data_IF_331377199048
#
_entry.id   IF_331377199048
#
_cell.length_a   1.000
_cell.length_b   1.000
_cell.length_c   1.000
_cell.angle_alpha   90.00
_cell.angle_beta   90.00
_cell.angle_gamma   90.00
#
_symmetry.space_group_name_H-M   'P 1'
#
loop_
_entity.id
_entity.type
_entity.pdbx_description
1 polymer ?
#
# COMPACT_ATOMS: atom_id res chain seq x y z
N UNK A 1 7.32 11.15 1.53
CA UNK A 1 6.28 10.73 0.74
C UNK A 1 5.86 11.73 0.55
N UNK A 2 5.36 12.23 -0.89
CA UNK A 2 4.17 13.63 -1.46
C UNK A 2 3.03 12.65 -1.68
N UNK A 3 1.91 13.28 -2.19
CA UNK A 3 1.10 13.10 -3.17
C UNK A 3 1.57 13.41 -4.55
N UNK A 4 1.16 11.34 -5.56
CA UNK A 4 1.66 11.93 -6.66
C UNK A 4 3.03 11.08 -6.54
N UNK A 5 3.26 10.41 -5.68
CA UNK A 5 4.68 9.20 -5.47
C UNK A 5 4.14 8.04 -5.76
N UNK A 6 4.66 7.01 -6.35
CA UNK A 6 4.20 5.78 -6.94
C UNK A 6 4.68 4.71 -5.27
N UNK A 7 4.11 3.73 -4.96
CA UNK A 7 4.44 2.73 -4.60
C UNK A 7 3.71 1.58 -4.40
N UNK A 8 4.84 0.47 -4.69
CA UNK A 8 4.73 -0.82 -5.58
C UNK A 8 4.90 -2.00 -4.26
N UNK A 9 3.49 -2.94 -4.92
CA UNK A 9 3.55 -3.74 -3.99
C UNK A 9 4.34 -4.72 -4.18
N UNK A 10 4.49 -5.04 -2.77
CA UNK A 10 6.03 -6.28 -2.88
C UNK A 10 5.91 -7.58 -3.48
N UNK A 11 4.58 -8.04 -3.24
CA UNK A 11 4.51 -9.61 -3.65
C UNK A 11 3.83 -9.41 -5.04
N UNK A 12 3.69 -8.29 -5.69
CA UNK A 12 3.28 -8.13 -7.60
C UNK A 12 3.92 -6.55 -7.84
N UNK A 13 5.08 -6.65 -8.64
CA UNK A 13 5.04 -4.96 -9.11
C UNK A 13 4.53 -4.36 -9.97
N UNK A 14 3.63 -5.41 -10.56
CA UNK A 14 2.23 -4.75 -11.56
C UNK A 14 2.02 -3.85 -10.89
N UNK A 15 1.34 -4.23 -9.06
CA UNK A 15 0.61 -3.41 -8.37
C UNK A 15 1.21 -1.84 -8.32
N UNK A 16 0.22 -1.19 -8.58
CA UNK A 16 1.19 0.68 -8.17
C UNK A 16 0.16 1.07 -7.31
N UNK A 17 0.19 1.66 -6.45
CA UNK A 17 -0.62 3.05 -6.12
C UNK A 17 0.07 4.07 -6.13
N UNK A 18 -0.74 5.44 -6.00
CA UNK A 18 -0.58 6.38 -6.14
C UNK A 18 -0.83 7.22 -4.79
N UNK A 19 -0.22 8.19 -4.13
CA UNK A 19 0.12 8.16 -2.47
C UNK A 19 -0.96 9.77 -3.21
N UNK A 20 -1.79 9.89 -2.27
CA UNK A 20 -2.93 11.02 -2.50
C UNK A 20 -3.04 12.02 -1.61
N UNK A 21 -2.87 11.44 -0.06
CA UNK A 21 -2.92 11.65 1.11
C UNK A 21 -1.92 11.27 2.31
N UNK A 22 -1.65 11.74 3.43
CA UNK A 22 -1.02 11.25 4.73
C UNK A 22 -0.76 9.79 4.31
N UNK A 23 -2.11 9.05 4.65
CA UNK A 23 -2.35 7.87 4.60
C UNK A 23 -3.31 7.06 4.00
N UNK A 24 -3.57 7.61 2.72
CA UNK A 24 -4.02 7.35 1.26
C UNK A 24 -3.44 7.46 0.15
N UNK A 25 -3.52 6.42 -0.68
CA UNK A 25 -3.51 5.86 -1.95
C UNK A 25 -4.72 5.76 -3.41
N UNK A 26 -4.47 6.34 -4.15
CA UNK A 26 -5.33 5.98 -5.38
C UNK A 26 -5.49 4.84 -5.60
N UNK A 27 -5.74 3.12 -6.02
CA UNK A 27 -5.33 2.31 -7.04
C UNK A 27 -6.63 2.17 -7.60
N UNK A 28 -7.04 1.78 -8.58
CA UNK A 28 -8.13 1.68 -9.49
C UNK A 28 -9.38 2.41 -9.66
N UNK A 29 -8.87 3.69 -9.73
CA UNK A 29 -9.90 5.12 -9.23
C UNK A 29 -10.53 5.13 -8.04
N UNK A 30 -10.28 4.59 -6.52
CA UNK A 30 -10.48 4.84 -5.92
C UNK A 30 -9.51 4.96 -4.90
N UNK A 31 -10.01 5.97 -3.64
CA UNK A 31 -8.95 5.71 -2.42
C UNK A 31 -8.67 5.04 -1.23
N UNK A 32 -7.63 4.98 -1.08
CA UNK A 32 -7.84 3.42 0.24
C UNK A 32 -6.66 3.86 1.26
N UNK A 33 -7.25 3.59 2.28
CA UNK A 33 -5.46 3.34 3.33
C UNK A 33 -5.06 1.84 2.90
N UNK A 34 -4.07 2.29 3.55
CA UNK A 34 -2.89 1.05 2.61
C UNK A 34 -3.50 -0.77 3.20
N UNK A 35 -3.67 -0.72 4.72
CA UNK A 35 -4.36 -2.08 5.23
C UNK A 35 -5.15 -2.25 4.35
N UNK A 36 -6.68 -1.93 4.03
CA UNK A 36 -7.64 -2.13 3.84
C UNK A 36 -7.11 -2.34 2.09
N UNK A 37 -6.71 -1.85 1.57
CA UNK A 37 -5.92 -2.01 0.05
C UNK A 37 -5.40 -3.07 0.11
N UNK A 38 -4.36 -3.80 1.00
CA UNK A 38 -3.91 -5.00 1.44
C UNK A 38 -4.36 -5.95 1.17
N UNK A 39 -6.14 -5.65 2.04
CA UNK A 39 -6.53 -7.22 2.20
C UNK A 39 -7.15 -7.13 0.97
N UNK A 40 -7.89 -5.91 0.33
CA UNK A 40 -8.81 -6.39 -1.45
C UNK A 40 -7.58 -6.95 -2.28
N UNK A 41 -6.51 -6.65 -2.41
CA UNK A 41 -5.49 -7.61 -2.97
C UNK A 41 -5.26 -8.62 -3.06
N UNK A 42 -5.39 -9.54 -1.43
CA UNK A 42 -5.46 -10.76 -1.08
C UNK A 42 -6.78 -11.42 -1.53
N UNK A 43 -8.16 -10.41 -1.32
CA UNK A 43 -9.14 -11.29 -1.42
C UNK A 43 -9.57 -10.99 -3.21
N UNK A 44 -8.74 -10.54 -3.75
CA UNK A 44 -9.14 -10.57 -5.40
C UNK A 44 -7.87 -12.12 -5.77
N UNK A 45 -7.53 -12.29 -4.83
CA UNK A 45 -6.12 -13.65 -5.24
C UNK A 45 -6.61 -14.75 -4.42
N UNK A 46 -8.09 -14.74 -3.81
CA UNK A 46 -8.14 -15.91 -2.80
C UNK A 46 -6.95 -15.92 -1.64
N UNK A 47 -6.35 -15.33 -1.21
CA UNK A 47 -4.98 -14.89 -0.20
C UNK A 47 -5.03 -14.48 0.95
N UNK A 48 -6.21 -14.70 1.30
CA UNK A 48 -6.98 -14.29 2.19
C UNK A 48 -6.22 -14.40 3.73
N UNK A 49 -5.85 -14.25 4.54
CA UNK A 49 -5.11 -14.89 5.76
C UNK A 49 -6.58 -14.63 6.80
N UNK A 50 -6.38 -15.81 7.74
CA UNK A 50 -7.80 -15.91 8.44
C UNK A 50 -7.97 -14.93 9.76
N UNK A 51 -7.08 -14.01 9.86
CA UNK A 51 -7.02 -12.71 10.96
C UNK A 51 -8.17 -11.26 9.89
N UNK A 52 -7.55 -11.61 8.50
CA UNK A 52 -8.34 -10.18 8.48
C UNK A 52 -7.08 -9.17 8.01
N UNK A 53 -6.27 -8.99 9.10
CA UNK A 53 -5.34 -7.69 9.58
C UNK A 53 -4.50 -8.05 8.90
N UNK A 54 -4.01 -6.47 8.27
CA UNK A 54 -2.89 -6.27 7.04
C UNK A 54 -2.10 -4.96 8.13
N UNK A 55 -0.81 -5.25 7.84
CA UNK A 55 -0.03 -3.69 8.47
C UNK A 55 0.23 -3.40 6.57
N UNK A 56 -0.34 -2.54 6.16
CA UNK A 56 -0.15 -2.09 4.95
C UNK A 56 1.36 -1.27 4.45
N UNK A 57 1.56 -0.65 5.58
CA UNK A 57 3.25 -0.50 4.94
C UNK A 57 4.23 -0.96 4.90
N UNK A 58 3.84 -2.56 5.40
CA UNK A 58 4.59 -3.90 5.22
C UNK A 58 4.85 -4.27 4.26
N UNK A 59 3.91 -3.99 3.17
CA UNK A 59 3.13 -4.51 1.75
C UNK A 59 3.55 -3.84 0.48
N UNK A 60 4.08 -2.58 1.40
CA UNK A 60 4.27 -1.79 0.07
C UNK A 60 5.46 -1.13 -0.19
N UNK A 61 6.60 -0.52 -1.33
CA UNK A 61 7.69 0.08 -1.12
C UNK A 61 7.66 1.61 -2.24
N UNK A 62 8.28 1.82 -1.32
CA UNK A 62 9.06 3.24 -2.42
C UNK A 62 10.07 3.11 -2.46
N UNK A 63 10.90 3.18 -3.82
CA UNK A 63 12.15 3.28 -4.05
C UNK A 63 12.80 1.69 -3.51
N UNK A 64 12.51 0.64 -3.77
CA UNK A 64 12.78 -0.23 -3.16
C UNK A 64 13.14 -0.91 -1.22
N UNK A 65 12.36 0.49 -0.76
CA UNK A 65 12.13 0.35 0.75
C UNK A 65 11.09 0.05 0.78
N UNK A 66 11.15 -0.68 2.12
CA UNK A 66 9.30 -0.80 2.64
C UNK A 66 8.76 0.14 3.03
N UNK A 67 7.28 0.75 3.40
CA UNK A 67 7.05 2.21 3.87
C UNK A 67 7.03 2.17 5.33
N UNK A 68 7.36 0.86 5.71
CA UNK A 68 7.07 0.72 7.81
C UNK A 68 8.44 0.86 8.01
N UNK A 69 9.57 0.48 7.36
CA UNK A 69 11.13 0.78 7.27
C UNK A 69 11.47 2.39 7.07
N UNK A 70 10.97 3.19 6.40
CA UNK A 70 10.34 4.61 6.17
C UNK A 70 10.74 5.10 7.44
N UNK A 71 11.75 6.44 7.73
CA UNK A 71 11.11 7.31 8.83
C UNK A 71 9.88 8.01 8.91
N UNK A 72 9.21 8.29 9.68
CA UNK A 72 7.87 9.08 9.66
C UNK A 72 8.40 10.64 9.47
N UNK A 73 8.19 10.67 8.35
CA UNK A 73 8.65 12.21 7.16
C UNK A 73 7.27 12.81 7.73
N UNK A 74 7.06 13.56 8.70
CA UNK A 74 6.06 14.98 8.66
C UNK A 74 5.71 15.34 7.20
N UNK A 75 4.85 15.30 7.02
CA UNK A 75 4.27 15.70 5.21
C UNK A 75 3.65 17.18 5.72
#
# INVERSE_FOLDING_TARGET
LKNGDEVVFLKDKTIVAKIVGEREVEYGGQRWFLSPLVRKIFEDRNQVNDSGAYQGAAYFCFDGKKLKDLPDVEL
#
